data_IF_289811416506
#
_entry.id   IF_289811416506
#
_cell.length_a   1.000
_cell.length_b   1.000
_cell.length_c   1.000
_cell.angle_alpha   90.00
_cell.angle_beta   90.00
_cell.angle_gamma   90.00
#
_symmetry.space_group_name_H-M   'P 1'
#
loop_
_entity.id
_entity.type
_entity.pdbx_description
1 polymer ?
#
# COMPACT_ATOMS: atom_id res chain seq x y z
N UNK A 1 44.91 7.25 20.83
CA UNK A 1 43.02 7.75 20.50
C UNK A 1 41.89 6.71 21.25
N UNK A 2 41.03 7.37 21.81
CA UNK A 2 39.87 7.10 22.98
C UNK A 2 38.89 6.16 22.33
N UNK A 3 39.21 5.04 23.54
CA UNK A 3 38.09 3.97 23.49
C UNK A 3 36.92 4.68 23.01
N UNK A 4 36.01 5.92 23.45
CA UNK A 4 34.77 5.87 22.81
C UNK A 4 34.98 6.40 21.36
N UNK A 5 35.91 6.72 20.33
CA UNK A 5 36.24 6.79 19.57
C UNK A 5 36.19 4.79 18.76
N UNK A 6 36.60 4.36 19.13
CA UNK A 6 36.79 3.05 18.56
C UNK A 6 35.74 2.40 19.00
N UNK A 7 35.34 2.28 19.95
CA UNK A 7 33.45 1.81 20.66
C UNK A 7 32.41 2.39 19.18
N UNK A 8 32.68 3.58 18.91
CA UNK A 8 31.68 4.59 18.26
C UNK A 8 32.10 3.95 17.01
N UNK A 9 33.09 3.54 16.25
CA UNK A 9 33.09 3.31 15.13
C UNK A 9 33.03 1.72 14.84
N UNK A 10 32.95 0.60 16.15
CA UNK A 10 32.54 -0.68 16.05
C UNK A 10 31.11 -0.81 15.98
N UNK A 11 30.02 0.28 16.89
CA UNK A 11 29.19 0.29 16.52
C UNK A 11 28.82 0.68 15.56
N UNK A 12 29.15 1.32 15.25
CA UNK A 12 28.82 2.87 13.28
C UNK A 12 28.99 1.33 11.91
N UNK A 13 30.09 0.58 11.92
CA UNK A 13 30.19 -0.47 11.33
C UNK A 13 29.81 -1.86 11.37
N UNK A 14 28.69 -2.28 13.14
CA UNK A 14 28.06 -3.42 12.94
C UNK A 14 26.35 -2.52 13.04
N UNK A 15 26.12 -1.42 12.46
CA UNK A 15 24.84 -0.81 11.98
C UNK A 15 25.05 -0.88 10.55
N UNK A 16 26.07 -0.33 9.95
CA UNK A 16 26.36 -0.52 8.35
C UNK A 16 26.29 -2.07 8.23
N UNK A 17 26.62 -3.14 8.65
CA UNK A 17 26.73 -4.34 8.36
C UNK A 17 25.51 -4.75 8.38
N UNK A 18 24.42 -4.42 9.76
CA UNK A 18 23.05 -4.73 9.83
C UNK A 18 22.30 -4.04 8.56
N UNK A 19 22.56 -3.47 8.58
CA UNK A 19 21.69 -2.26 6.90
C UNK A 19 22.30 -2.72 5.86
N UNK A 20 23.25 -3.16 5.87
CA UNK A 20 24.38 -4.05 4.50
C UNK A 20 22.98 -5.56 4.02
N UNK A 21 23.08 -5.96 5.37
CA UNK A 21 22.41 -7.07 5.01
C UNK A 21 20.90 -7.08 4.73
N UNK A 22 19.96 -5.75 5.64
CA UNK A 22 18.83 -5.91 5.00
C UNK A 22 19.01 -5.43 3.21
N UNK A 23 19.99 -5.00 3.11
CA UNK A 23 20.14 -4.44 1.62
C UNK A 23 20.45 -5.61 0.92
N UNK A 24 21.04 -6.22 1.48
CA UNK A 24 21.12 -7.73 0.68
C UNK A 24 19.89 -8.97 0.33
N UNK A 25 19.41 -8.63 1.83
CA UNK A 25 18.36 -9.44 1.87
C UNK A 25 16.94 -8.72 0.48
N UNK A 26 17.39 -7.51 0.44
CA UNK A 26 15.89 -6.75 -0.26
C UNK A 26 16.26 -6.83 -1.40
N UNK A 27 18.12 -6.95 -2.14
CA UNK A 27 18.71 -7.14 -3.35
C UNK A 27 18.10 -8.73 -3.72
N UNK A 28 18.63 -9.40 -3.04
CA UNK A 28 18.44 -11.28 -3.69
C UNK A 28 16.93 -10.98 -4.00
N UNK A 29 15.78 -10.69 -3.23
CA UNK A 29 15.07 -10.29 -3.65
C UNK A 29 13.84 -9.57 -4.75
N UNK A 30 15.38 -9.65 -5.70
CA UNK A 30 15.11 -8.31 -6.73
C UNK A 30 13.96 -7.14 -6.59
N UNK A 31 13.92 -6.28 -5.58
CA UNK A 31 12.54 -5.68 -5.47
C UNK A 31 13.27 -4.22 -6.07
N UNK A 32 14.52 -3.86 -5.48
CA UNK A 32 14.74 -2.44 -6.26
C UNK A 32 16.47 -1.98 -5.98
N UNK A 33 17.12 -2.03 -6.98
CA UNK A 33 18.79 -2.01 -7.34
C UNK A 33 19.23 -0.31 -7.07
N UNK A 34 17.99 0.28 -7.86
CA UNK A 34 18.07 1.96 -7.70
C UNK A 34 17.13 2.52 -6.63
N UNK A 35 17.08 1.91 -5.32
CA UNK A 35 16.81 2.61 -4.36
C UNK A 35 18.00 2.46 -3.45
N UNK A 36 18.53 1.42 -3.79
CA UNK A 36 20.12 1.21 -3.06
C UNK A 36 21.22 2.30 -3.63
N UNK A 37 21.65 2.62 -4.71
CA UNK A 37 22.16 3.58 -5.38
C UNK A 37 21.98 5.06 -4.94
N UNK A 38 20.27 5.36 -4.79
CA UNK A 38 19.75 6.88 -4.44
C UNK A 38 19.93 7.26 -2.95
N UNK A 39 19.74 6.01 -1.87
CA UNK A 39 20.23 5.57 -0.40
C UNK A 39 21.72 6.60 -0.73
N UNK A 40 22.64 5.36 -1.27
CA UNK A 40 24.22 5.65 -1.07
C UNK A 40 24.28 7.20 -1.67
N UNK A 41 24.07 7.96 -2.93
CA UNK A 41 24.29 9.59 -3.48
C UNK A 41 23.50 10.20 -2.65
N UNK A 42 22.61 9.99 -1.36
CA UNK A 42 21.74 10.72 -0.60
C UNK A 42 23.03 10.86 0.63
N UNK A 43 23.44 9.59 0.96
CA UNK A 43 24.14 9.58 2.09
C UNK A 43 25.51 10.31 2.06
N UNK A 44 26.29 10.11 0.49
CA UNK A 44 27.66 11.23 0.65
C UNK A 44 27.11 12.63 0.22
N UNK A 45 25.88 13.15 -0.24
CA UNK A 45 25.73 14.49 -0.46
C UNK A 45 25.00 15.36 1.26
N UNK A 46 24.80 14.37 1.89
CA UNK A 46 24.67 14.72 3.28
C UNK A 46 25.55 14.95 3.67
N UNK A 47 26.64 13.96 3.90
CA UNK A 47 28.13 13.87 4.35
C UNK A 47 28.61 15.29 3.77
N UNK A 48 28.70 15.60 2.28
CA UNK A 48 29.51 16.76 2.07
C UNK A 48 29.12 18.42 2.67
N UNK A 49 27.31 17.81 2.59
CA UNK A 49 26.55 19.31 2.96
C UNK A 49 26.92 19.44 4.27
N UNK A 50 26.95 18.78 5.55
CA UNK A 50 26.90 18.73 6.80
C UNK A 50 28.22 19.40 7.17
N UNK A 51 29.49 18.72 5.94
CA UNK A 51 30.76 19.44 6.54
C UNK A 51 31.31 20.41 6.03
N UNK A 52 30.69 21.12 4.56
CA UNK A 52 30.58 22.16 3.83
C UNK A 52 29.97 23.64 4.77
N UNK A 53 28.75 22.84 6.01
CA UNK A 53 27.61 24.37 6.36
C UNK A 53 28.78 24.07 7.79
N UNK A 54 29.49 23.49 9.01
CA UNK A 54 29.65 23.61 9.86
C UNK A 54 31.28 23.29 9.93
N UNK A 55 31.73 23.14 8.60
CA UNK A 55 33.52 23.67 8.84
C UNK A 55 34.32 22.26 9.86
N UNK A 56 33.39 21.41 10.35
CA UNK A 56 34.29 20.86 11.28
C UNK A 56 35.28 19.77 10.45
N UNK A 57 36.45 19.45 11.73
CA UNK A 57 37.10 18.83 11.27
C UNK A 57 36.91 17.18 10.89
N UNK A 58 37.16 16.50 9.93
CA UNK A 58 36.28 15.52 9.31
C UNK A 58 36.68 13.68 10.04
N UNK A 59 37.83 13.75 11.43
CA UNK A 59 37.85 13.17 12.74
C UNK A 59 37.23 14.00 13.99
N UNK A 60 36.56 14.33 13.70
CA UNK A 60 35.90 14.79 15.06
C UNK A 60 34.97 14.22 15.13
N UNK A 61 34.48 13.82 16.94
CA UNK A 61 33.26 13.42 17.11
C UNK A 61 32.17 13.70 16.55
N UNK A 62 32.15 15.06 16.76
CA UNK A 62 31.02 16.01 16.80
C UNK A 62 30.48 16.03 15.02
N UNK A 63 31.26 15.67 13.83
CA UNK A 63 31.34 16.01 13.44
C UNK A 63 30.56 14.15 12.60
N UNK A 64 30.99 13.16 13.42
CA UNK A 64 30.60 11.98 12.76
C UNK A 64 29.10 11.64 13.37
N UNK A 65 28.80 12.19 14.87
CA UNK A 65 27.46 12.61 15.59
C UNK A 65 26.47 13.21 14.60
N UNK A 66 27.20 14.20 13.69
CA UNK A 66 25.87 15.40 13.12
C UNK A 66 25.12 14.58 12.33
N UNK A 67 26.79 13.98 11.16
CA UNK A 67 26.25 12.96 10.03
C UNK A 67 25.36 11.91 10.31
N UNK A 68 25.14 10.97 11.44
CA UNK A 68 24.34 10.01 11.99
C UNK A 68 23.36 10.56 12.13
N UNK A 69 23.00 11.26 13.33
CA UNK A 69 21.61 12.10 12.98
C UNK A 69 21.07 12.19 12.03
N UNK A 70 21.78 13.19 10.75
CA UNK A 70 21.10 13.72 9.87
C UNK A 70 21.15 12.50 9.31
N UNK A 71 21.33 11.69 9.04
CA UNK A 71 20.99 10.51 7.84
C UNK A 71 19.86 9.57 8.72
N UNK A 72 20.01 9.36 9.67
CA UNK A 72 18.69 8.75 10.38
C UNK A 72 17.52 9.73 10.39
N UNK A 73 17.61 11.40 10.75
CA UNK A 73 16.43 12.26 10.14
C UNK A 73 15.80 12.12 8.86
N UNK A 74 16.64 12.12 7.96
CA UNK A 74 16.66 11.96 6.79
C UNK A 74 16.43 10.66 6.23
N UNK A 75 16.73 9.49 6.24
CA UNK A 75 16.04 8.17 6.49
C UNK A 75 14.37 7.96 6.73
N UNK A 76 13.64 8.52 7.81
CA UNK A 76 12.85 8.84 8.59
C UNK A 76 12.02 9.51 7.60
N UNK A 77 12.52 11.15 7.49
CA UNK A 77 11.16 11.83 6.56
C UNK A 77 11.44 11.11 5.08
N UNK A 78 12.60 10.89 4.38
CA UNK A 78 12.53 10.01 3.02
C UNK A 78 11.42 9.21 3.32
N UNK A 79 11.51 8.26 3.89
CA UNK A 79 10.26 6.96 4.35
C UNK A 79 8.52 7.69 4.15
N UNK A 80 8.85 8.48 5.27
CA UNK A 80 7.07 9.02 5.06
C UNK A 80 6.72 9.96 4.17
N UNK A 81 7.80 10.65 3.32
CA UNK A 81 7.28 10.88 1.99
C UNK A 81 6.83 9.94 0.75
N UNK A 82 7.89 9.08 0.84
CA UNK A 82 6.98 7.13 0.17
C UNK A 82 5.95 6.91 0.30
N UNK A 83 5.79 6.70 1.70
CA UNK A 83 4.68 6.15 2.22
C UNK A 83 3.17 7.45 1.72
N UNK A 84 3.61 8.45 1.98
CA UNK A 84 2.67 9.82 1.44
C UNK A 84 2.34 9.65 0.39
N UNK A 85 3.26 9.90 -0.91
CA UNK A 85 3.48 9.44 -1.86
C UNK A 85 2.37 8.28 -2.74
N UNK A 86 2.89 7.37 -2.09
CA UNK A 86 1.88 6.37 -2.48
C UNK A 86 0.51 6.43 -1.95
N UNK A 87 0.25 6.58 -1.22
CA UNK A 87 -0.96 7.26 -0.52
C UNK A 87 -2.05 7.75 -1.70
N UNK A 88 -1.53 9.20 -1.69
CA UNK A 88 -2.17 10.27 -2.80
C UNK A 88 -2.29 9.64 -3.98
N UNK A 89 -1.13 8.82 -4.57
CA UNK A 89 -0.99 8.28 -6.16
C UNK A 89 -2.44 7.51 -6.02
N UNK A 90 -2.55 6.46 -4.99
CA UNK A 90 -3.58 5.33 -5.06
C UNK A 90 -5.38 6.39 -4.49
N UNK A 91 -5.03 7.20 -3.58
CA UNK A 91 -6.35 8.14 -3.17
C UNK A 91 -6.37 9.25 -4.97
N UNK A 92 -5.67 9.18 -6.00
CA UNK A 92 -5.96 9.91 -6.83
C UNK A 92 -6.80 8.83 -7.93
N UNK A 93 -5.95 7.66 -8.12
CA UNK A 93 -6.55 6.88 -8.85
C UNK A 93 -7.81 6.18 -8.47
N UNK A 94 -8.21 5.97 -7.45
CA UNK A 94 -9.23 6.10 -6.67
C UNK A 94 -10.43 6.84 -7.28
N UNK A 95 -10.50 8.27 -6.91
CA UNK A 95 -10.93 9.04 -7.73
C UNK A 95 -11.04 9.16 -9.25
N UNK A 96 -10.35 8.66 -10.11
CA UNK A 96 -10.36 8.65 -11.30
C UNK A 96 -10.91 7.74 -11.69
N UNK A 97 -11.26 6.14 -10.54
CA UNK A 97 -11.96 5.06 -11.29
C UNK A 97 -13.46 5.56 -11.01
N UNK A 98 -13.89 6.13 -10.02
CA UNK A 98 -14.99 6.69 -9.60
C UNK A 98 -16.08 7.23 -10.68
N UNK A 99 -15.00 8.27 -10.78
CA UNK A 99 -15.63 8.88 -12.74
C UNK A 99 -15.42 8.33 -13.62
N UNK A 100 -14.51 7.58 -13.79
CA UNK A 100 -14.93 6.35 -15.18
C UNK A 100 -16.29 5.56 -14.91
N UNK A 101 -16.24 4.96 -13.91
CA UNK A 101 -17.55 4.16 -13.70
C UNK A 101 -18.36 5.14 -13.48
N UNK A 102 -18.60 6.49 -13.95
CA UNK A 102 -20.12 7.69 -14.04
C UNK A 102 -20.27 7.27 -15.98
N UNK A 103 -19.22 7.23 -16.51
CA UNK A 103 -18.90 7.65 -18.08
C UNK A 103 -18.69 6.10 -19.05
N UNK A 104 -18.69 5.25 -18.45
CA UNK A 104 -18.42 3.77 -19.22
C UNK A 104 -19.88 2.35 -18.78
N UNK A 105 -20.25 1.77 -19.67
CA UNK A 105 -20.93 0.53 -19.16
C UNK A 105 -20.24 -0.27 -18.15
N UNK A 106 -20.99 -1.06 -17.13
CA UNK A 106 -21.06 -1.36 -16.61
C UNK A 106 -19.63 -3.09 -17.09
N UNK A 107 -20.09 -3.45 -17.60
CA UNK A 107 -18.91 -4.53 -18.45
C UNK A 107 -17.55 -3.90 -18.67
N UNK A 108 -17.53 -3.09 -19.52
CA UNK A 108 -16.59 -2.37 -19.86
C UNK A 108 -15.69 -2.17 -18.39
N UNK A 109 -16.37 -1.54 -18.01
CA UNK A 109 -15.44 -0.84 -16.72
C UNK A 109 -14.97 -2.13 -15.52
N UNK A 110 -15.95 -2.96 -15.26
CA UNK A 110 -15.27 -3.97 -14.58
C UNK A 110 -14.32 -5.07 -15.47
N UNK A 111 -13.82 -5.30 -16.90
CA UNK A 111 -12.84 -5.57 -18.01
C UNK A 111 -12.11 -4.63 -17.58
N UNK A 112 -11.66 -3.19 -17.54
CA UNK A 112 -11.05 -2.39 -17.11
C UNK A 112 -10.32 -2.32 -15.90
N UNK A 113 -11.07 -2.61 -14.41
CA UNK A 113 -10.70 -3.17 -13.28
C UNK A 113 -9.94 -4.47 -13.24
N UNK A 114 -10.17 -5.32 -14.18
CA UNK A 114 -9.43 -6.71 -14.23
C UNK A 114 -7.96 -6.77 -14.88
N UNK A 115 -8.42 -5.57 -16.12
CA UNK A 115 -7.11 -5.50 -17.29
C UNK A 115 -5.83 -4.72 -16.39
N UNK A 116 -6.38 -3.85 -15.19
CA UNK A 116 -5.16 -3.65 -14.53
C UNK A 116 -4.95 -3.73 -13.16
N UNK A 117 -5.38 -5.07 -12.97
CA UNK A 117 -5.06 -5.36 -11.26
C UNK A 117 -3.90 -5.50 -11.28
N UNK A 118 -2.36 -6.16 -12.21
CA UNK A 118 -0.89 -6.21 -11.56
C UNK A 118 -0.45 -4.92 -10.95
N UNK A 119 -1.23 -3.59 -11.51
CA UNK A 119 -0.11 -2.33 -11.03
C UNK A 119 -1.64 -2.03 -9.67
N UNK A 120 -2.82 -1.94 -10.04
CA UNK A 120 -3.67 -1.49 -8.81
C UNK A 120 -4.55 -2.63 -8.71
N UNK A 121 -4.42 -3.76 -8.18
CA UNK A 121 -5.03 -4.72 -7.27
C UNK A 121 -6.37 -4.35 -6.93
N UNK A 122 -7.40 -4.63 -7.23
CA UNK A 122 -8.66 -4.28 -6.82
C UNK A 122 -9.69 -5.88 -6.21
N UNK A 123 -10.17 -5.48 -5.34
CA UNK A 123 -10.69 -6.27 -4.06
C UNK A 123 -12.35 -6.29 -4.03
N UNK A 124 -12.50 -7.59 -3.71
CA UNK A 124 -14.08 -7.85 -3.21
C UNK A 124 -13.69 -7.73 -2.21
N UNK A 125 -14.66 -7.36 -1.03
CA UNK A 125 -15.08 -7.66 0.52
C UNK A 125 -16.36 -8.12 0.54
N UNK A 126 -17.05 -9.05 0.20
CA UNK A 126 -18.48 -9.48 0.65
C UNK A 126 -18.71 -10.36 2.31
N UNK A 127 -19.67 -9.95 2.79
CA UNK A 127 -19.58 -10.56 4.09
C UNK A 127 -21.56 -10.80 4.35
N UNK A 128 -21.35 -11.84 3.88
CA UNK A 128 -22.87 -12.67 3.37
C UNK A 128 -24.03 -12.30 4.89
N UNK A 129 -23.52 -12.47 5.86
CA UNK A 129 -24.18 -12.28 7.30
C UNK A 129 -24.59 -10.53 7.70
N UNK A 130 -24.13 -9.47 7.02
CA UNK A 130 -24.37 -8.59 6.81
C UNK A 130 -25.53 -7.97 5.27
N UNK A 131 -25.65 -8.73 4.41
CA UNK A 131 -26.18 -8.69 3.32
C UNK A 131 -25.19 -7.62 2.23
N UNK A 132 -24.02 -7.47 2.83
CA UNK A 132 -23.27 -6.18 2.10
C UNK A 132 -21.80 -7.07 1.37
N UNK A 133 -21.80 -5.87 0.26
CA UNK A 133 -20.86 -6.46 -0.60
C UNK A 133 -19.83 -4.69 -1.00
N UNK A 134 -18.59 -4.48 -1.17
CA UNK A 134 -17.80 -3.44 -0.84
C UNK A 134 -16.35 -4.25 -2.29
N UNK A 135 -16.20 -2.74 -3.16
CA UNK A 135 -15.39 -3.12 -4.01
C UNK A 135 -14.40 -2.38 -4.15
N UNK A 136 -12.97 -2.40 -3.73
CA UNK A 136 -12.44 -1.04 -3.91
C UNK A 136 -10.32 -1.56 -3.65
N UNK A 137 -9.55 -1.25 -3.22
CA UNK A 137 -8.95 -0.85 -3.16
C UNK A 137 -7.65 -0.92 -1.79
N UNK A 138 -6.78 -1.27 -1.60
CA UNK A 138 -5.71 -1.06 -0.44
C UNK A 138 -5.17 -0.42 -0.75
N UNK A 139 -5.58 0.95 0.06
CA UNK A 139 -4.80 2.18 -0.07
C UNK A 139 -3.21 2.46 -0.05
N UNK A 140 -2.62 1.48 0.92
CA UNK A 140 -1.39 0.78 1.07
C UNK A 140 -0.37 0.74 -0.57
N UNK A 141 -1.16 -0.06 -1.15
CA UNK A 141 -0.93 -0.95 -2.30
C UNK A 141 0.36 -2.16 -1.73
N UNK A 142 -0.16 -2.53 -0.67
CA UNK A 142 0.69 -3.46 -0.38
C UNK A 142 0.32 -4.68 -0.41
N UNK A 143 1.47 -5.87 -0.67
CA UNK A 143 1.18 -7.19 -0.21
C UNK A 143 -0.13 -7.45 0.91
N UNK A 144 -1.27 -8.30 0.97
CA UNK A 144 -1.51 -8.96 1.42
C UNK A 144 -1.14 -10.10 2.92
N UNK A 145 -1.07 -9.95 4.16
CA UNK A 145 -0.45 -10.28 5.06
C UNK A 145 -1.01 -10.73 6.36
N UNK A 146 -1.50 -11.87 6.07
CA UNK A 146 -2.43 -12.39 7.55
C UNK A 146 -1.67 -11.59 8.83
N UNK A 147 -2.92 -11.41 9.39
CA UNK A 147 -2.93 -10.58 10.86
C UNK A 147 -2.19 -9.06 10.65
N UNK A 148 -2.06 -8.93 9.49
CA UNK A 148 -1.70 -7.21 9.38
C UNK A 148 -2.96 -6.19 8.60
N UNK A 149 -3.35 -5.45 9.70
CA UNK A 149 -4.55 -4.56 9.30
C UNK A 149 -4.34 -3.91 7.76
N UNK A 150 -5.57 -3.73 7.02
CA UNK A 150 -5.55 -3.02 5.89
C UNK A 150 -6.91 -1.74 6.17
N UNK A 151 -5.76 -1.09 5.39
CA UNK A 151 -6.85 0.29 4.50
C UNK A 151 -7.48 0.13 3.81
N UNK A 152 -8.60 0.30 3.55
CA UNK A 152 -9.47 -0.45 2.27
C UNK A 152 -10.92 0.99 1.78
N UNK A 153 -9.96 1.32 0.65
CA UNK A 153 -10.96 2.38 0.48
C UNK A 153 -11.62 2.37 -0.82
N UNK A 154 -13.20 1.87 -0.82
CA UNK A 154 -14.30 1.43 -1.86
C UNK A 154 -14.71 2.25 -2.90
N UNK A 155 -14.77 1.70 -3.95
CA UNK A 155 -15.59 2.57 -5.15
C UNK A 155 -16.48 3.55 -4.73
N UNK A 156 -17.48 3.16 -3.84
CA UNK A 156 -18.69 3.80 -3.02
C UNK A 156 -18.05 4.71 -2.28
N UNK A 157 -17.00 5.20 -2.25
CA UNK A 157 -16.02 6.19 -1.57
C UNK A 157 -15.78 5.90 -0.59
N UNK A 158 -16.38 5.26 0.60
CA UNK A 158 -16.28 4.55 1.67
C UNK A 158 -14.64 4.24 2.15
N UNK A 159 -14.36 4.45 3.50
CA UNK A 159 -13.40 3.78 4.29
C UNK A 159 -13.35 2.79 5.09
N UNK A 160 -13.02 1.51 5.04
CA UNK A 160 -12.67 0.43 5.71
C UNK A 160 -11.66 0.23 6.65
N UNK A 161 -11.59 -0.38 7.84
CA UNK A 161 -10.31 -0.54 8.22
C UNK A 161 -10.50 -2.00 9.05
N UNK A 162 -10.29 -3.20 8.29
CA UNK A 162 -10.11 -4.68 8.62
C UNK A 162 -8.27 -5.34 9.30
N UNK A 163 -8.94 -6.35 9.49
CA UNK A 163 -7.40 -7.10 9.71
C UNK A 163 -7.96 -8.69 8.95
N UNK A 164 -7.01 -8.98 8.08
CA UNK A 164 -7.08 -10.68 7.29
C UNK A 164 -7.05 -11.67 8.67
N UNK A 165 -7.87 -12.25 8.82
CA UNK A 165 -7.95 -13.69 9.70
C UNK A 165 -7.55 -14.90 9.04
N UNK A 166 -8.10 -15.34 8.01
CA UNK A 166 -7.73 -15.71 6.45
C UNK A 166 -7.18 -15.28 5.73
N UNK A 167 -6.20 -16.76 4.54
CA UNK A 167 -6.17 -16.19 3.30
C UNK A 167 -7.44 -15.92 3.14
N UNK A 168 -7.51 -15.07 1.05
CA UNK A 168 -8.17 -14.80 0.52
C UNK A 168 -8.10 -15.97 -0.48
N UNK A 169 -9.37 -16.86 0.37
CA UNK A 169 -10.21 -18.18 -0.01
C UNK A 169 -11.08 -17.81 -0.17
N UNK A 170 -11.81 -18.24 -2.00
CA UNK A 170 -12.98 -18.70 -2.26
C UNK A 170 -13.61 -19.66 -1.52
N UNK A 171 -13.41 -19.41 -0.25
CA UNK A 171 -14.49 -20.59 0.66
C UNK A 171 -15.69 -20.47 0.58
N UNK A 172 -16.54 -20.75 -0.08
CA UNK A 172 -18.25 -20.55 -0.01
C UNK A 172 -18.47 -18.86 0.08
N UNK A 173 -19.57 -18.86 -1.14
CA UNK A 173 -20.70 -17.51 -1.02
C UNK A 173 -21.14 -17.59 0.75
N UNK A 174 -20.88 -17.83 1.35
CA UNK A 174 -21.76 -18.20 3.01
C UNK A 174 -20.92 -17.78 3.69
N UNK A 175 -19.57 -17.43 3.86
CA UNK A 175 -18.46 -17.11 4.46
C UNK A 175 -18.18 -15.59 3.98
N UNK A 176 -17.62 -14.94 4.98
CA UNK A 176 -17.01 -13.20 4.47
C UNK A 176 -15.81 -13.51 3.86
N UNK A 177 -15.77 -13.28 2.70
CA UNK A 177 -14.97 -13.29 1.64
C UNK A 177 -13.79 -12.14 1.46
N UNK A 178 -12.86 -12.38 1.02
CA UNK A 178 -11.85 -10.85 1.08
C UNK A 178 -10.98 -11.43 -0.52
N UNK A 179 -11.26 -10.99 -1.37
CA UNK A 179 -10.57 -11.60 -3.00
C UNK A 179 -10.55 -11.24 -3.86
N UNK A 180 -9.30 -11.25 -4.94
CA UNK A 180 -9.49 -10.22 -6.12
C UNK A 180 -10.90 -10.21 -6.44
N UNK A 181 -10.86 -9.14 -7.23
CA UNK A 181 -12.15 -9.01 -8.45
C UNK A 181 -12.06 -9.70 -9.19
N UNK A 182 -11.30 -10.39 -10.27
CA UNK A 182 -10.80 -11.47 -11.10
C UNK A 182 -11.22 -12.92 -10.69
N UNK A 183 -10.77 -12.79 -9.35
CA UNK A 183 -11.38 -14.27 -8.56
C UNK A 183 -12.93 -14.06 -8.32
N UNK A 184 -13.14 -13.57 -8.22
CA UNK A 184 -14.74 -13.26 -7.41
C UNK A 184 -15.42 -13.17 -8.72
N UNK A 185 -15.49 -12.22 -9.52
CA UNK A 185 -16.34 -12.22 -11.01
C UNK A 185 -16.55 -13.27 -11.83
N UNK A 186 -15.30 -14.09 -11.76
CA UNK A 186 -15.21 -15.13 -12.84
C UNK A 186 -15.33 -16.91 -11.81
N UNK A 187 -15.98 -16.45 -10.81
CA UNK A 187 -16.07 -17.83 -9.81
C UNK A 187 -17.80 -18.64 -10.14
N UNK A 188 -18.84 -18.18 -10.41
CA UNK A 188 -20.13 -18.49 -10.90
C UNK A 188 -20.76 -16.73 -11.29
N UNK A 189 -22.05 -17.37 -11.94
CA UNK A 189 -22.78 -16.45 -12.52
C UNK A 189 -23.65 -15.53 -11.00
N UNK A 190 -23.63 -15.99 -10.26
CA UNK A 190 -24.30 -15.34 -9.02
C UNK A 190 -23.33 -14.82 -8.48
N UNK A 191 -22.00 -14.74 -8.34
CA UNK A 191 -21.01 -13.58 -7.94
C UNK A 191 -20.97 -12.56 -9.00
N UNK A 192 -20.64 -13.42 -10.29
CA UNK A 192 -20.97 -12.31 -11.40
C UNK A 192 -21.85 -11.07 -11.41
N UNK A 193 -23.56 -11.87 -11.42
CA UNK A 193 -24.24 -10.88 -11.28
C UNK A 193 -24.59 -9.51 -10.23
N UNK A 194 -23.96 -10.54 -8.84
CA UNK A 194 -23.78 -9.48 -7.50
C UNK A 194 -22.69 -8.26 -8.18
N UNK A 195 -21.78 -8.57 -8.55
CA UNK A 195 -20.55 -7.32 -8.67
C UNK A 195 -21.39 -6.19 -9.77
N UNK A 196 -22.01 -6.92 -10.94
CA UNK A 196 -23.14 -6.08 -12.19
C UNK A 196 -24.21 -5.63 -11.08
N UNK A 197 -24.51 -6.06 -10.49
CA UNK A 197 -25.56 -5.34 -9.32
C UNK A 197 -25.13 -3.98 -8.81
N UNK A 198 -23.90 -3.80 -7.95
CA UNK A 198 -23.09 -3.42 -7.29
C UNK A 198 -22.91 -1.85 -7.79
N UNK A 199 -22.21 -2.38 -8.70
CA UNK A 199 -21.79 -1.43 -9.93
C UNK A 199 -22.57 -0.56 -10.86
N UNK A 200 -23.45 -1.24 -11.24
CA UNK A 200 -24.93 -0.45 -11.56
C UNK A 200 -25.53 0.34 -9.79
N UNK A 201 -25.98 0.13 -9.19
CA UNK A 201 -26.28 0.82 -7.76
C UNK A 201 -25.63 1.62 -7.85
N UNK A 202 -23.92 2.02 -7.81
CA UNK A 202 -23.01 3.04 -7.83
C UNK A 202 -23.07 4.19 -9.19
N UNK A 203 -23.42 3.28 -10.09
CA UNK A 203 -23.35 4.21 -10.98
C UNK A 203 -24.77 5.73 -11.49
N UNK A 204 -25.75 4.52 -10.56
CA UNK A 204 -27.17 5.51 -10.64
C UNK A 204 -27.51 5.88 -9.63
N UNK A 205 -26.32 6.14 -8.22
CA UNK A 205 -25.90 6.97 -7.56
C UNK A 205 -27.16 6.55 -6.10
N UNK A 206 -27.52 5.61 -5.98
CA UNK A 206 -27.61 4.81 -4.93
C UNK A 206 -27.08 5.32 -3.70
N UNK A 207 -27.54 5.41 -2.54
CA UNK A 207 -27.50 5.63 -1.33
C UNK A 207 -26.13 5.00 -0.36
N UNK A 208 -27.28 3.41 -0.84
CA UNK A 208 -26.21 2.35 -0.20
C UNK A 208 -26.18 1.51 -1.05
N UNK A 209 -25.18 1.40 -2.24
CA UNK A 209 -25.06 0.36 -3.49
C UNK A 209 -24.22 -0.82 -2.42
N UNK A 210 -24.22 -0.81 -1.83
CA UNK A 210 -23.41 -1.91 -1.06
C UNK A 210 -24.33 -3.34 0.13
N UNK A 211 -25.18 -3.10 -0.23
CA UNK A 211 -26.31 -3.46 0.04
C UNK A 211 -27.16 -4.56 -1.02
N UNK A 212 -27.34 -5.68 -0.55
CA UNK A 212 -27.30 -6.54 -2.24
C UNK A 212 -28.80 -6.68 -1.74
N UNK A 213 -29.30 -6.93 -1.23
CA UNK A 213 -30.90 -6.55 -1.19
C UNK A 213 -31.48 -5.55 0.05
N UNK A 214 -32.36 -4.64 -0.90
CA UNK A 214 -33.32 -4.48 0.04
C UNK A 214 -34.52 -4.67 0.18
N UNK A 215 -35.19 -5.57 1.00
CA UNK A 215 -36.52 -6.18 1.02
C UNK A 215 -37.50 -5.07 2.03
N UNK A 216 -37.44 -4.20 1.22
CA UNK A 216 -38.35 -3.09 1.79
C UNK A 216 -38.59 -2.09 0.65
N UNK A 217 -39.13 -2.91 -0.69
CA UNK A 217 -40.94 -2.31 -1.20
C UNK A 217 -41.36 -2.96 -1.10
N UNK A 218 -42.21 -3.65 -0.67
CA UNK A 218 -43.49 -4.10 -0.34
C UNK A 218 -43.96 -3.45 -1.73
N UNK A 219 -44.79 -4.67 -1.88
CA UNK A 219 -45.82 -4.55 -2.79
C UNK A 219 -47.03 -3.22 -2.96
#
# INVERSE_FOLDING_TARGET
MEVSVIFFWVIHALIVISFLKSIITDLIKEKNKTGVALYISILLSVGYTFQYIHNYDIFSASWGIGIFVTIIVLSIVFNLLCILSKRILISRHIRKMQKKLKQTSVSDFIYYLMEKHNKYPVYVLHIPSNNTIEIGYNIMNENLVIGKGIHFRTLSNRSLYFTLTQPPLIATIKDDVFCTLHDYYNHNNETKSTIDNYISKIQDNHNTPWILNNESVQK
#
